data_IF_744277022888
#
_entry.id   IF_744277022888
#
_cell.length_a   1.000
_cell.length_b   1.000
_cell.length_c   1.000
_cell.angle_alpha   90.00
_cell.angle_beta   90.00
_cell.angle_gamma   90.00
#
_symmetry.space_group_name_H-M   'P 1'
#
loop_
_entity.id
_entity.type
_entity.pdbx_description
1 polymer ?
#
# COMPACT_ATOMS: atom_id res chain seq x y z
N UNK A 1 -0.07 -56.84 19.18
CA UNK A 1 1.09 -55.68 19.83
C UNK A 1 0.54 -54.18 20.08
N UNK A 2 0.41 -54.11 21.37
CA UNK A 2 0.65 -52.86 21.95
C UNK A 2 0.62 -51.71 20.90
N UNK A 3 0.01 -50.31 21.38
CA UNK A 3 -0.47 -50.16 22.31
C UNK A 3 -0.69 -48.30 21.65
N UNK A 4 -1.85 -47.98 21.71
CA UNK A 4 -2.29 -46.59 21.38
C UNK A 4 -1.67 -44.99 22.67
N UNK A 5 -1.20 -44.25 22.35
CA UNK A 5 -0.73 -43.31 22.85
C UNK A 5 -1.25 -41.83 22.28
N UNK A 6 -2.24 -41.50 23.38
CA UNK A 6 -3.16 -40.40 23.71
C UNK A 6 -2.04 -39.26 24.69
N UNK A 7 -2.11 -37.58 23.72
CA UNK A 7 -0.92 -37.00 24.46
C UNK A 7 -2.28 -35.66 24.77
N UNK A 8 -2.36 -35.87 26.28
CA UNK A 8 -3.18 -34.91 26.27
C UNK A 8 -2.59 -33.35 26.83
N UNK A 9 -2.84 -32.44 26.33
CA UNK A 9 -1.87 -31.05 26.45
C UNK A 9 -3.36 -30.45 27.40
N UNK A 10 -2.07 -30.06 28.79
CA UNK A 10 -2.83 -29.51 29.30
C UNK A 10 -3.57 -28.26 29.41
N UNK A 11 -4.50 -27.90 30.37
CA UNK A 11 -4.96 -26.38 30.02
C UNK A 11 -4.43 -25.99 30.95
N UNK A 12 -4.00 -24.61 30.88
CA UNK A 12 -3.29 -23.89 31.77
C UNK A 12 -4.19 -22.56 32.10
N UNK A 13 -4.53 -22.51 33.28
CA UNK A 13 -5.60 -21.51 34.07
C UNK A 13 -4.70 -20.20 34.15
N UNK A 14 -5.35 -19.04 33.21
CA UNK A 14 -4.84 -18.01 33.81
C UNK A 14 -5.70 -17.07 34.34
N UNK A 15 -4.46 -16.55 35.26
CA UNK A 15 -4.88 -15.78 36.84
C UNK A 15 -5.52 -14.51 36.07
N UNK A 16 -7.11 -14.21 36.93
CA UNK A 16 -7.55 -12.83 36.40
C UNK A 16 -6.78 -12.26 37.64
N UNK A 17 -6.20 -11.37 37.11
CA UNK A 17 -5.63 -9.78 37.76
C UNK A 17 -6.76 -8.78 38.30
N UNK A 18 -7.43 -8.40 39.35
CA UNK A 18 -7.98 -7.10 39.91
C UNK A 18 -7.11 -5.77 40.13
N UNK A 19 -6.83 -4.80 39.29
CA UNK A 19 -6.16 -3.55 39.92
C UNK A 19 -7.24 -3.01 39.64
N UNK A 20 -7.32 -2.28 41.40
CA UNK A 20 -7.87 -1.10 41.51
C UNK A 20 -7.00 0.00 41.99
N UNK A 21 -7.68 1.09 41.28
CA UNK A 21 -6.73 2.28 41.74
C UNK A 21 -7.40 3.48 40.94
N UNK A 22 -7.65 3.76 42.29
CA UNK A 22 -7.93 5.26 42.69
C UNK A 22 -7.34 6.25 41.92
N UNK A 23 -8.98 6.88 41.49
CA UNK A 23 -9.26 8.28 41.63
C UNK A 23 -8.25 9.23 41.50
N UNK A 24 -7.12 10.08 41.39
CA UNK A 24 -6.68 11.14 41.21
C UNK A 24 -7.35 12.28 40.38
N UNK A 25 -7.75 13.22 41.24
CA UNK A 25 -8.32 14.44 40.21
C UNK A 25 -7.28 15.54 40.16
N UNK A 26 -7.15 15.48 38.86
CA UNK A 26 -5.31 16.16 38.53
C UNK A 26 -6.09 17.18 37.87
N UNK A 27 -6.03 18.48 38.13
CA UNK A 27 -6.39 19.58 37.74
C UNK A 27 -6.24 19.52 36.24
N UNK A 28 -7.39 19.76 35.47
CA UNK A 28 -7.44 19.69 34.25
C UNK A 28 -6.53 20.81 33.29
N UNK A 29 -5.58 20.72 33.16
CA UNK A 29 -4.91 20.73 32.04
C UNK A 29 -5.67 20.03 30.86
N UNK A 30 -6.17 20.58 29.81
CA UNK A 30 -7.12 20.18 28.48
C UNK A 30 -5.59 19.18 27.85
N UNK A 31 -5.60 17.90 27.74
CA UNK A 31 -4.79 17.31 27.05
C UNK A 31 -4.70 18.13 25.75
N UNK A 32 -3.40 18.52 25.79
CA UNK A 32 -2.77 18.58 24.23
C UNK A 32 -2.78 18.16 23.40
N UNK A 33 -3.74 18.36 22.81
CA UNK A 33 -4.55 17.54 21.30
C UNK A 33 -3.45 18.32 20.49
N UNK A 34 -2.80 16.79 20.69
CA UNK A 34 -1.77 16.41 19.54
C UNK A 34 -1.67 16.66 18.20
N UNK A 35 -1.92 17.42 17.52
CA UNK A 35 -1.94 17.95 16.21
C UNK A 35 -1.70 16.60 15.39
N UNK A 36 -1.66 15.72 15.21
CA UNK A 36 -1.42 14.30 14.46
C UNK A 36 -1.65 14.63 13.13
N UNK A 37 -0.14 15.51 12.92
CA UNK A 37 0.21 16.34 11.21
C UNK A 37 0.17 15.30 10.55
N UNK A 38 -1.00 15.15 9.58
CA UNK A 38 -1.11 13.69 8.44
C UNK A 38 0.53 14.22 7.50
N UNK A 39 1.02 12.97 7.60
CA UNK A 39 1.96 12.61 6.58
C UNK A 39 1.29 12.53 5.39
N UNK A 40 1.64 13.46 4.17
CA UNK A 40 1.07 12.88 2.92
C UNK A 40 2.06 12.35 2.19
N UNK A 41 2.01 10.97 1.74
CA UNK A 41 2.61 10.06 1.02
C UNK A 41 2.28 10.02 -0.50
N UNK A 42 3.30 9.70 -1.09
CA UNK A 42 2.87 9.78 -2.94
C UNK A 42 3.45 8.81 -3.22
N UNK A 43 2.52 7.86 -4.14
CA UNK A 43 3.43 6.93 -4.82
C UNK A 43 3.68 7.09 -6.21
N UNK A 44 5.07 6.81 -5.96
CA UNK A 44 6.22 7.19 -6.93
C UNK A 44 5.77 6.10 -7.90
N UNK A 45 6.28 5.18 -7.78
CA UNK A 45 7.02 3.57 -8.70
C UNK A 45 6.09 2.17 -7.97
N UNK A 46 5.66 1.18 -8.61
CA UNK A 46 5.53 -0.16 -8.29
C UNK A 46 5.83 -1.32 -8.81
N UNK A 47 6.89 -1.95 -8.84
CA UNK A 47 7.78 -2.91 -9.38
C UNK A 47 7.41 -4.34 -8.16
N UNK A 48 7.22 -5.40 -9.19
CA UNK A 48 6.63 -5.49 -10.20
C UNK A 48 4.96 -5.01 -9.87
N UNK A 49 4.69 -4.42 -11.17
CA UNK A 49 2.84 -4.64 -11.54
C UNK A 49 2.58 -5.72 -12.20
N UNK A 50 2.80 -7.10 -12.14
CA UNK A 50 2.35 -7.73 -12.54
C UNK A 50 2.62 -8.62 -11.73
N UNK A 51 1.67 -10.05 -10.34
CA UNK A 51 1.34 -10.33 -9.36
C UNK A 51 1.10 -11.97 -9.82
N UNK A 52 1.43 -12.69 -8.99
CA UNK A 52 1.66 -14.16 -8.86
C UNK A 52 0.16 -14.28 -8.28
N UNK A 53 -1.16 -15.06 -8.71
CA UNK A 53 -2.35 -15.04 -8.20
C UNK A 53 -2.12 -15.53 -6.60
N UNK A 54 -1.04 -16.63 -6.65
CA UNK A 54 -0.85 -17.19 -5.27
C UNK A 54 -0.36 -16.38 -4.26
N UNK A 55 -0.13 -14.87 -4.56
CA UNK A 55 0.92 -14.29 -3.68
C UNK A 55 2.40 -14.91 -3.52
N UNK A 56 2.87 -14.11 -2.09
CA UNK A 56 4.02 -14.14 -1.55
C UNK A 56 5.14 -13.69 -2.06
N UNK A 57 4.65 -13.05 -3.76
CA UNK A 57 5.81 -11.92 -4.16
C UNK A 57 5.93 -11.01 -3.89
N UNK A 58 7.58 -10.59 -3.20
CA UNK A 58 7.67 -9.11 -2.97
C UNK A 58 7.12 -7.96 -3.63
N UNK A 59 6.94 -7.25 -3.32
CA UNK A 59 6.71 -5.81 -4.40
C UNK A 59 7.35 -4.80 -3.92
N UNK A 60 7.96 -3.82 -4.46
CA UNK A 60 8.93 -2.73 -4.17
C UNK A 60 7.38 -1.41 -4.48
N UNK A 61 7.93 -0.52 -3.68
CA UNK A 61 7.11 0.51 -3.65
C UNK A 61 8.07 1.75 -3.35
N UNK A 62 7.90 2.52 -4.55
CA UNK A 62 9.05 4.34 -4.21
C UNK A 62 7.93 5.10 -3.36
N UNK A 63 8.20 5.94 -3.02
CA UNK A 63 7.58 6.51 -2.28
C UNK A 63 7.83 7.86 -2.45
N UNK A 64 7.24 9.11 -2.35
CA UNK A 64 7.97 10.51 -2.02
C UNK A 64 7.10 10.95 -0.87
N UNK A 65 8.03 11.92 0.53
CA UNK A 65 7.42 12.09 1.31
C UNK A 65 8.06 13.74 1.55
N UNK A 66 7.45 14.67 1.98
CA UNK A 66 8.09 16.05 2.50
C UNK A 66 8.49 15.95 3.67
N UNK A 67 8.34 15.10 4.38
CA UNK A 67 9.23 14.55 5.87
C UNK A 67 9.89 13.43 5.98
N UNK A 68 11.25 13.61 6.83
CA UNK A 68 12.05 12.58 7.05
C UNK A 68 11.19 11.73 7.81
N UNK A 69 10.88 10.35 7.43
CA UNK A 69 10.24 9.37 8.14
C UNK A 69 11.36 8.33 9.10
N UNK A 70 10.98 8.46 10.01
CA UNK A 70 11.51 8.05 11.26
C UNK A 70 11.20 6.31 11.54
N UNK A 71 10.13 6.05 10.91
CA UNK A 71 9.42 4.77 10.84
C UNK A 71 10.16 3.63 10.64
N UNK A 72 9.98 2.44 11.08
CA UNK A 72 10.64 1.11 10.34
C UNK A 72 9.99 0.62 9.86
N UNK A 73 7.96 1.07 10.05
CA UNK A 73 7.02 -0.35 9.46
C UNK A 73 6.38 0.66 8.93
N UNK A 74 5.59 0.04 8.39
CA UNK A 74 4.39 0.37 7.65
C UNK A 74 3.08 -0.87 6.73
N UNK A 75 2.62 -0.42 5.98
CA UNK A 75 0.95 -1.46 5.67
C UNK A 75 0.97 -1.10 4.63
N UNK A 76 0.67 -2.16 3.66
CA UNK A 76 0.60 -2.18 1.98
C UNK A 76 -0.69 -2.55 2.14
N UNK A 77 -1.47 -2.02 1.16
CA UNK A 77 -3.01 -2.65 1.19
C UNK A 77 -3.07 -2.84 -0.32
N UNK A 78 -3.32 -4.11 -0.75
CA UNK A 78 -3.61 -4.45 -2.25
C UNK A 78 -5.21 -5.40 -1.55
N UNK A 79 -6.10 -3.38 -2.24
CA UNK A 79 -7.71 -3.88 -2.41
C UNK A 79 -8.00 -3.67 -0.81
N UNK A 80 -8.78 -4.70 -0.19
CA UNK A 80 -8.60 -4.96 0.95
C UNK A 80 -8.03 -5.98 1.69
N UNK A 81 -6.80 -5.96 1.11
CA UNK A 81 -6.21 -6.62 2.16
C UNK A 81 -5.21 -6.07 2.59
N UNK A 82 -4.46 -5.98 3.71
CA UNK A 82 -3.96 -5.00 4.41
C UNK A 82 -2.52 -6.07 4.88
N UNK A 83 -1.49 -5.96 4.49
CA UNK A 83 -0.12 -6.49 4.62
C UNK A 83 0.89 -5.44 5.48
N UNK A 84 1.69 -6.06 6.21
CA UNK A 84 2.60 -5.20 6.81
C UNK A 84 3.82 -5.01 5.50
N UNK A 85 4.57 -3.91 5.78
CA UNK A 85 5.92 -3.27 5.15
C UNK A 85 7.03 -3.24 5.85
N UNK A 86 8.05 -3.48 5.08
CA UNK A 86 9.16 -3.42 5.87
C UNK A 86 9.60 -1.38 5.05
N UNK A 87 10.10 -0.83 5.65
CA UNK A 87 10.19 0.60 5.30
C UNK A 87 11.96 0.60 5.27
N UNK A 88 12.73 0.92 3.63
CA UNK A 88 14.48 1.02 3.67
C UNK A 88 14.37 2.52 3.10
N UNK A 89 14.30 3.44 4.07
CA UNK A 89 14.43 4.71 3.15
C UNK A 89 13.42 4.74 2.61
N UNK A 90 13.22 5.38 1.37
CA UNK A 90 11.76 5.90 0.12
C UNK A 90 10.93 4.83 -0.04
N UNK A 91 11.27 3.81 0.33
CA UNK A 91 10.67 2.10 -0.19
C UNK A 91 10.14 1.47 0.48
N UNK A 92 8.79 1.16 0.43
CA UNK A 92 7.98 -0.24 1.35
C UNK A 92 8.24 -1.51 0.39
N UNK A 93 8.89 -2.49 1.43
CA UNK A 93 8.87 -3.54 0.85
C UNK A 93 7.73 -4.38 1.50
N UNK A 94 6.58 -5.11 0.25
CA UNK A 94 5.87 -6.03 1.10
C UNK A 94 5.70 -7.16 0.22
N UNK A 95 4.72 -8.16 0.95
CA UNK A 95 4.76 -9.45 0.28
C UNK A 95 2.93 -9.31 -0.21
N UNK A 96 2.94 -9.52 -1.32
CA UNK A 96 1.61 -9.49 -2.10
C UNK A 96 0.66 -10.46 -1.45
N UNK A 97 -0.75 -10.04 -1.39
CA UNK A 97 -1.60 -11.60 -0.49
C UNK A 97 -1.98 -12.17 -2.02
N UNK A 98 -2.74 -13.94 -1.67
CA UNK A 98 -3.31 -14.00 -2.76
C UNK A 98 -4.30 -13.23 -3.38
N UNK A 99 -4.99 -13.09 -4.82
CA UNK A 99 -5.60 -12.45 -5.63
C UNK A 99 -6.15 -13.22 -7.13
N UNK A 100 -6.96 -13.17 -7.24
CA UNK A 100 -7.31 -13.51 -8.57
C UNK A 100 -7.80 -12.79 -9.64
N UNK A 101 -7.69 -11.35 -9.06
CA UNK A 101 -8.16 -10.22 -9.65
C UNK A 101 -7.02 -9.19 -9.86
N UNK A 102 -7.33 -7.89 -10.84
CA UNK A 102 -6.37 -6.93 -10.25
C UNK A 102 -6.96 -5.87 -9.11
N UNK A 103 -6.16 -5.46 -8.58
CA UNK A 103 -6.42 -4.55 -7.22
C UNK A 103 -5.36 -3.34 -7.42
N UNK A 104 -6.59 -2.12 -6.28
CA UNK A 104 -5.40 -1.32 -6.32
C UNK A 104 -4.31 -0.92 -4.70
N UNK A 105 -3.43 -0.88 -5.04
CA UNK A 105 -2.47 -0.56 -4.07
C UNK A 105 -2.18 0.45 -3.38
N UNK A 106 -2.28 0.88 -2.28
CA UNK A 106 -2.03 1.73 -1.49
C UNK A 106 -0.71 1.85 -0.10
N UNK A 107 -0.11 2.92 0.54
CA UNK A 107 0.28 2.59 1.30
C UNK A 107 0.23 3.84 2.85
N UNK A 108 0.17 3.02 3.84
CA UNK A 108 0.02 3.38 5.10
C UNK A 108 1.15 3.59 5.65
N UNK A 109 1.31 4.55 6.31
CA UNK A 109 2.47 4.86 7.68
C UNK A 109 2.39 3.80 9.20
N UNK A 110 0.67 4.30 9.20
CA UNK A 110 0.07 3.97 10.74
C UNK A 110 -1.17 3.13 10.94
N UNK A 111 -1.50 2.60 8.88
CA UNK A 111 -2.14 2.03 9.49
C UNK A 111 -3.96 2.69 9.23
N UNK A 112 -3.64 3.85 9.64
CA UNK A 112 -4.86 4.52 9.78
C UNK A 112 -4.92 5.70 8.39
N UNK A 113 -3.67 6.30 8.08
CA UNK A 113 -3.90 7.43 7.22
C UNK A 113 -3.29 6.86 5.41
N UNK A 114 -3.79 7.07 4.62
CA UNK A 114 -3.58 5.92 3.45
C UNK A 114 -3.11 7.02 2.54
N UNK A 115 -1.93 6.90 1.71
CA UNK A 115 -1.95 7.42 0.67
C UNK A 115 -3.06 7.32 -0.38
N UNK A 116 -3.24 9.40 -0.76
CA UNK A 116 -4.43 9.40 -1.73
C UNK A 116 -4.35 9.01 -2.79
N UNK A 117 -3.20 8.34 -3.53
CA UNK A 117 -2.72 7.79 -4.63
C UNK A 117 -2.71 6.50 -4.53
N UNK A 118 -3.60 6.17 -5.71
CA UNK A 118 -3.58 4.39 -5.50
C UNK A 118 -2.96 3.54 -7.49
N UNK A 119 -2.46 2.86 -6.95
CA UNK A 119 -1.85 2.40 -8.46
C UNK A 119 -2.36 0.79 -8.50
N UNK A 120 -2.63 1.00 -9.56
CA UNK A 120 -3.73 -0.98 -9.79
C UNK A 120 -2.69 -2.08 -10.24
N UNK A 121 -2.44 -2.64 -9.53
CA UNK A 121 -1.59 -4.28 -10.28
C UNK A 121 -1.71 -5.04 -10.43
N UNK A 122 -2.11 -6.09 -11.54
CA UNK A 122 -2.86 -6.92 -11.86
C UNK A 122 -1.84 -8.68 -11.30
N UNK A 123 -3.13 -9.28 -10.76
CA UNK A 123 -2.37 -11.03 -10.43
C UNK A 123 -2.59 -11.86 -11.83
N UNK A 124 -1.82 -12.40 -12.27
CA UNK A 124 -1.65 -12.99 -13.53
C UNK A 124 -0.95 -14.25 -13.75
N UNK A 125 -1.59 -15.32 -13.45
CA UNK A 125 -1.07 -16.51 -13.71
C UNK A 125 0.02 -16.95 -14.35
N UNK A 126 1.25 -17.03 -14.36
CA UNK A 126 2.30 -17.56 -15.45
C UNK A 126 1.72 -18.13 -16.52
N UNK A 127 2.42 -17.94 -17.65
CA UNK A 127 1.64 -18.92 -18.66
C UNK A 127 2.13 -20.03 -18.65
N UNK A 128 1.60 -21.34 -17.90
CA UNK A 128 2.19 -22.90 -18.81
C UNK A 128 3.20 -23.18 -19.69
N UNK A 129 4.17 -23.58 -19.28
CA UNK A 129 4.95 -23.97 -20.79
C UNK A 129 4.18 -24.98 -21.57
N UNK A 130 2.84 -25.65 -21.10
CA UNK A 130 2.17 -26.55 -21.92
C UNK A 130 0.97 -25.41 -22.98
N UNK A 131 0.08 -24.38 -22.37
CA UNK A 131 -0.31 -23.34 -22.75
C UNK A 131 0.49 -22.66 -23.98
N UNK A 132 2.37 -22.08 -23.68
CA UNK A 132 2.80 -21.22 -24.67
C UNK A 132 3.52 -22.34 -25.53
N UNK A 133 3.42 -23.83 -25.92
CA UNK A 133 3.72 -24.93 -26.49
C UNK A 133 2.33 -25.07 -27.57
N UNK A 134 1.10 -24.86 -26.71
CA UNK A 134 -0.16 -25.20 -27.65
C UNK A 134 -0.11 -23.75 -28.39
N UNK A 135 -0.41 -22.31 -27.82
CA UNK A 135 -0.35 -21.19 -28.55
C UNK A 135 0.69 -21.17 -30.26
N UNK A 136 1.92 -21.92 -30.09
CA UNK A 136 3.09 -21.84 -30.23
C UNK A 136 2.54 -22.59 -31.96
N UNK A 137 1.92 -24.30 -31.22
CA UNK A 137 1.33 -24.98 -32.72
C UNK A 137 0.40 -24.77 -33.39
N UNK A 138 -0.81 -24.10 -32.70
CA UNK A 138 -2.09 -23.65 -32.80
C UNK A 138 -1.33 -22.68 -34.21
N UNK A 139 -0.83 -21.58 -34.15
CA UNK A 139 -0.28 -20.58 -34.71
C UNK A 139 0.22 -21.22 -35.65
N UNK A 140 1.25 -22.42 -36.44
CA UNK A 140 1.58 -23.15 -37.35
C UNK A 140 0.56 -23.47 -37.94
N UNK A 141 -0.75 -24.43 -37.08
CA UNK A 141 -1.61 -25.41 -37.77
C UNK A 141 -2.57 -24.29 -38.77
N UNK A 142 -2.73 -22.98 -37.99
CA UNK A 142 -3.62 -22.17 -38.18
C UNK A 142 -3.51 -21.16 -39.54
N UNK A 143 -2.43 -21.24 -40.45
CA UNK A 143 -1.97 -20.89 -41.29
C UNK A 143 -2.80 -21.47 -42.40
N UNK A 144 -3.88 -21.99 -42.30
CA UNK A 144 -4.54 -22.91 -43.15
C UNK A 144 -6.01 -22.11 -43.17
N UNK A 145 -6.11 -20.50 -42.84
CA UNK A 145 -7.46 -19.72 -43.17
C UNK A 145 -8.28 -19.27 -42.32
N UNK A 146 -8.29 -19.49 -40.98
CA UNK A 146 -9.55 -18.90 -40.47
C UNK A 146 -8.74 -17.84 -39.33
N UNK A 147 -8.93 -16.43 -39.04
CA UNK A 147 -8.48 -15.82 -38.69
C UNK A 147 -9.40 -15.82 -36.87
N UNK A 148 -8.35 -16.65 -36.12
CA UNK A 148 -8.95 -16.85 -34.64
C UNK A 148 -8.80 -15.27 -33.59
N UNK A 149 -9.94 -15.08 -33.25
CA UNK A 149 -9.47 -13.77 -32.63
C UNK A 149 -9.10 -14.13 -31.05
N UNK A 150 -7.86 -14.51 -30.72
CA UNK A 150 -6.98 -14.57 -29.77
C UNK A 150 -7.30 -13.21 -28.91
N UNK A 151 -7.97 -13.11 -27.66
CA UNK A 151 -8.42 -11.87 -27.21
C UNK A 151 -6.82 -11.33 -26.45
N UNK A 152 -6.39 -11.06 -26.56
CA UNK A 152 -5.02 -10.44 -25.82
C UNK A 152 -5.54 -10.09 -24.25
N UNK A 153 -4.67 -10.59 -23.56
CA UNK A 153 -5.03 -10.84 -21.62
C UNK A 153 -4.21 -9.51 -21.40
N UNK A 154 -4.73 -8.27 -22.00
CA UNK A 154 -4.19 -6.91 -21.57
C UNK A 154 -4.34 -6.09 -20.41
N UNK A 155 -4.04 -6.68 -19.46
CA UNK A 155 -4.28 -5.82 -18.11
C UNK A 155 -4.72 -4.06 -18.78
N UNK A 156 -6.03 -4.04 -18.35
CA UNK A 156 -6.46 -2.76 -19.50
C UNK A 156 -5.60 -1.61 -18.91
N UNK A 157 -4.52 -1.02 -19.72
CA UNK A 157 -3.59 -0.06 -19.38
C UNK A 157 -4.49 1.54 -18.70
N UNK A 158 -4.78 1.04 -17.82
CA UNK A 158 -5.68 2.72 -17.79
C UNK A 158 -4.55 3.78 -17.69
N UNK A 159 -4.60 4.70 -18.67
CA UNK A 159 -3.51 5.33 -18.88
C UNK A 159 -3.52 6.35 -17.89
N UNK A 160 -2.59 6.30 -16.92
CA UNK A 160 -1.92 6.92 -16.00
C UNK A 160 -2.13 8.28 -16.13
N UNK A 161 -3.92 8.65 -15.81
CA UNK A 161 -4.12 10.21 -15.65
C UNK A 161 -2.55 10.99 -15.38
N UNK A 162 -1.74 11.56 -16.72
CA UNK A 162 -0.61 12.56 -16.27
C UNK A 162 -1.74 13.51 -15.62
N UNK A 163 -1.13 13.72 -14.17
CA UNK A 163 -2.10 14.45 -13.31
C UNK A 163 -1.13 15.90 -14.19
N UNK A 164 -2.27 16.66 -15.34
CA UNK A 164 -2.24 17.49 -15.47
C UNK A 164 -2.24 18.57 -14.12
N UNK A 165 -1.04 19.13 -14.03
CA UNK A 165 -0.97 20.06 -13.00
C UNK A 165 -1.52 20.96 -13.33
N UNK A 166 -2.93 21.50 -12.98
CA UNK A 166 -3.43 22.46 -13.05
C UNK A 166 -2.64 23.94 -13.35
N UNK A 167 -2.07 23.97 -13.92
CA UNK A 167 -1.26 25.34 -13.69
C UNK A 167 -2.47 26.63 -13.40
N UNK A 168 -3.70 26.57 -13.23
CA UNK A 168 -3.71 28.01 -12.81
C UNK A 168 -3.30 28.77 -11.51
N UNK A 169 -1.91 29.08 -12.40
CA UNK A 169 -1.03 30.21 -11.48
C UNK A 169 -2.15 31.57 -11.64
N UNK A 170 -2.90 31.82 -11.33
CA UNK A 170 -3.36 32.77 -11.03
C UNK A 170 -1.79 33.67 -10.55
N UNK A 171 -1.71 34.73 -11.79
CA UNK A 171 -0.61 36.00 -11.34
C UNK A 171 -1.39 36.86 -10.14
N UNK A 172 -1.05 36.68 -9.16
CA UNK A 172 -1.17 37.60 -7.65
C UNK A 172 -0.23 38.35 -8.34
N UNK A 173 -0.08 39.65 -8.64
CA UNK A 173 0.62 40.60 -8.54
C UNK A 173 1.01 41.08 -7.25
N UNK A 174 2.43 40.72 -7.63
CA UNK A 174 3.25 41.73 -6.69
C UNK A 174 3.33 42.72 -6.35
N UNK A 175 2.37 43.18 -5.51
CA UNK A 175 2.46 44.77 -4.59
C UNK A 175 2.01 44.36 -3.51
N UNK A 176 4.15 45.10 -3.31
CA UNK A 176 4.55 46.00 -1.83
C UNK A 176 4.19 46.12 -0.99
N UNK A 177 4.29 45.34 0.21
CA UNK A 177 3.82 45.74 1.26
C UNK A 177 5.70 45.33 2.07
N UNK A 178 5.64 47.06 2.30
CA UNK A 178 6.92 47.51 2.76
C UNK A 178 6.56 48.40 3.75
N UNK A 179 6.90 48.28 5.34
CA UNK A 179 6.67 49.08 6.07
C UNK A 179 5.40 48.57 7.07
N UNK A 180 5.59 48.06 8.45
CA UNK A 180 5.00 48.53 9.32
C UNK A 180 5.38 47.55 10.46
N UNK A 181 6.90 47.69 11.02
CA UNK A 181 7.24 46.72 12.40
C UNK A 181 8.44 47.49 12.67
N UNK A 182 8.25 49.42 13.30
CA UNK A 182 8.39 49.52 14.11
C UNK A 182 7.79 50.40 14.62
N UNK A 183 7.31 49.81 16.04
CA UNK A 183 6.88 51.08 17.23
C UNK A 183 5.95 49.95 18.20
N UNK A 184 6.74 49.34 19.02
CA UNK A 184 6.40 48.72 19.94
C UNK A 184 7.46 48.30 21.42
N UNK A 185 8.23 49.37 21.70
CA UNK A 185 9.31 49.13 22.06
C UNK A 185 9.51 50.61 22.98
N UNK A 186 8.49 51.36 24.15
CA UNK A 186 8.38 52.48 25.28
C UNK A 186 7.78 51.70 26.83
#
# INVERSE_FOLDING_TARGET
MKTPNNEQKPSEKVPQYFESSKSNAELGIPPQTEQKKSILLNIVKVTPLILNPKGGQEVHIVFASPSKILQKQGNCRFGKNIVPAGIAGEEFLCISPPSNKSVYVSISLDGQVWAPNDVLVCYQAPLSAKQIIFDIVACIVVFSGVPSAIKPYICPKKKSNEFDIQKDGEDVPLTTAKEQLFDNFA
#
